data_IF_578672433131
#
_entry.id   IF_578672433131
#
_cell.length_a   1.000
_cell.length_b   1.000
_cell.length_c   1.000
_cell.angle_alpha   90.00
_cell.angle_beta   90.00
_cell.angle_gamma   90.00
#
_symmetry.space_group_name_H-M   'P 1'
#
loop_
_entity.id
_entity.type
_entity.pdbx_description
1 polymer ?
#
# COMPACT_ATOMS: atom_id res chain seq x y z
N UNK A 1 21.87 2.24 -8.29
CA UNK A 1 21.94 0.63 -8.29
C UNK A 1 22.80 0.61 -9.74
N UNK A 2 22.73 -1.14 -9.84
CA UNK A 2 22.58 -1.51 -11.62
C UNK A 2 21.04 -1.36 -11.94
N UNK A 3 21.28 -0.96 -13.16
CA UNK A 3 19.97 -0.33 -14.22
C UNK A 3 18.75 -1.73 -14.25
N UNK A 4 19.12 -2.46 -14.19
CA UNK A 4 18.13 -3.80 -14.64
C UNK A 4 17.59 -4.44 -13.59
N UNK A 5 18.17 -4.07 -12.20
CA UNK A 5 17.43 -4.44 -11.18
C UNK A 5 16.21 -3.98 -11.02
N UNK A 6 15.37 -4.60 -10.13
CA UNK A 6 13.90 -4.39 -10.14
C UNK A 6 14.30 -2.84 -8.93
N UNK A 7 15.01 -2.80 -7.98
CA UNK A 7 15.12 -1.60 -7.41
C UNK A 7 15.30 -0.74 -8.25
N UNK A 8 16.34 -0.71 -9.16
CA UNK A 8 17.13 0.33 -10.14
C UNK A 8 15.55 0.89 -11.45
N UNK A 9 15.31 -0.03 -12.18
CA UNK A 9 13.94 0.17 -12.49
C UNK A 9 12.60 1.06 -11.82
N UNK A 10 12.42 0.95 -10.57
CA UNK A 10 11.76 1.77 -9.51
C UNK A 10 12.41 2.83 -9.32
N UNK A 11 13.06 2.82 -8.76
CA UNK A 11 14.09 4.24 -8.48
C UNK A 11 13.73 5.30 -9.71
N UNK A 12 14.30 4.18 -10.91
CA UNK A 12 14.28 5.15 -12.41
C UNK A 12 12.76 5.82 -12.50
N UNK A 13 11.57 4.80 -12.44
CA UNK A 13 10.35 5.24 -12.23
C UNK A 13 10.01 6.35 -11.63
N UNK A 14 10.37 6.77 -10.00
CA UNK A 14 9.95 7.29 -9.26
C UNK A 14 10.70 8.68 -9.89
N UNK A 15 12.37 8.64 -10.47
CA UNK A 15 12.39 9.98 -10.66
C UNK A 15 11.95 10.75 -12.09
N UNK A 16 11.06 9.73 -12.92
CA UNK A 16 10.87 10.19 -13.99
C UNK A 16 9.29 10.89 -13.81
N UNK A 17 8.83 9.94 -12.60
CA UNK A 17 7.46 10.61 -11.95
C UNK A 17 7.50 11.70 -11.42
N UNK A 18 9.08 12.53 -11.29
CA UNK A 18 9.24 13.78 -10.58
C UNK A 18 8.73 13.84 -9.44
N UNK A 19 8.94 12.58 -8.65
CA UNK A 19 8.69 12.69 -6.96
C UNK A 19 9.64 13.13 -6.34
N UNK A 20 9.19 13.83 -5.13
CA UNK A 20 10.70 14.76 -4.62
C UNK A 20 11.55 13.47 -3.52
N UNK A 21 11.21 12.63 -3.73
CA UNK A 21 12.35 11.08 -2.55
C UNK A 21 12.73 10.29 -3.83
N UNK A 22 13.61 9.08 -3.32
CA UNK A 22 13.65 8.29 -3.43
C UNK A 22 12.87 7.14 -3.72
N UNK A 23 11.95 6.35 -4.59
CA UNK A 23 11.01 5.22 -4.83
C UNK A 23 11.34 4.07 -4.44
N UNK A 24 11.08 3.22 -3.76
CA UNK A 24 11.74 1.66 -3.61
C UNK A 24 10.42 0.72 -3.66
N UNK A 25 10.67 -0.96 -4.41
CA UNK A 25 9.51 -1.67 -4.13
C UNK A 25 8.64 -1.69 -2.77
N UNK A 26 9.08 -1.23 -1.88
CA UNK A 26 8.56 -1.70 -0.42
C UNK A 26 7.59 -0.43 -0.61
N UNK A 27 7.64 0.18 -0.81
CA UNK A 27 6.93 1.88 -0.86
C UNK A 27 5.25 1.28 -1.91
N UNK A 28 5.80 0.91 -3.10
CA UNK A 28 4.47 -0.01 -3.57
C UNK A 28 3.77 -0.72 -3.25
N UNK A 29 4.63 -1.48 -2.49
CA UNK A 29 3.45 -2.97 -1.64
C UNK A 29 2.95 -1.91 -0.01
N UNK A 30 3.09 -0.70 -0.03
CA UNK A 30 2.48 0.08 0.53
C UNK A 30 1.12 1.19 0.34
N UNK A 31 1.50 1.44 -0.87
CA UNK A 31 0.69 2.25 -1.37
C UNK A 31 -0.84 1.16 -2.22
N UNK A 32 -0.11 0.08 -2.69
CA UNK A 32 -1.73 -1.02 -2.66
C UNK A 32 -2.02 -1.16 -1.13
N UNK A 33 -1.53 -1.70 -0.49
CA UNK A 33 -2.56 -1.93 0.98
C UNK A 33 -3.36 -0.17 1.56
N UNK A 34 -2.51 0.83 1.38
CA UNK A 34 -3.88 2.00 1.15
C UNK A 34 -4.58 2.04 0.22
N UNK A 35 -4.09 1.83 -1.06
CA UNK A 35 -5.58 1.86 -1.90
C UNK A 35 -6.58 0.69 -1.83
N UNK A 36 -5.85 -0.41 -1.39
CA UNK A 36 -7.41 -1.20 -0.71
C UNK A 36 -8.14 -1.02 0.23
N UNK A 37 -7.58 -0.18 1.36
CA UNK A 37 -7.86 -0.15 2.49
C UNK A 37 -9.16 1.33 1.98
N UNK A 38 -8.84 1.99 0.97
CA UNK A 38 -9.30 3.18 0.67
C UNK A 38 -10.38 3.28 -0.28
N UNK A 39 -10.40 1.70 -0.60
CA UNK A 39 -11.34 0.82 -1.92
C UNK A 39 -12.61 0.67 -0.36
N UNK A 40 -12.42 0.14 0.48
CA UNK A 40 -13.12 -0.36 1.31
C UNK A 40 -12.96 -1.91 1.78
N UNK A 41 -12.07 -2.49 1.10
CA UNK A 41 -11.61 -3.88 1.45
C UNK A 41 -11.23 -4.07 2.84
N UNK A 42 -11.72 -5.47 2.90
CA UNK A 42 -11.43 -6.05 4.52
C UNK A 42 -9.94 -5.86 4.60
N UNK A 43 -9.74 -5.81 6.14
CA UNK A 43 -8.31 -5.60 6.79
C UNK A 43 -7.75 -7.08 6.58
N UNK A 44 -8.44 -8.57 7.02
CA UNK A 44 -8.12 -9.45 6.90
C UNK A 44 -7.50 -9.84 5.57
N UNK A 45 -8.86 -9.78 4.36
CA UNK A 45 -8.44 -9.65 3.18
C UNK A 45 -7.04 -9.32 2.61
N UNK A 46 -6.91 -7.70 2.93
CA UNK A 46 -5.54 -7.31 2.72
C UNK A 46 -4.31 -7.86 3.15
N UNK A 47 -4.28 -8.46 4.50
CA UNK A 47 -3.91 -9.27 5.21
C UNK A 47 -2.90 -10.35 4.45
N UNK A 48 -3.99 -11.20 4.07
CA UNK A 48 -3.84 -12.76 3.32
C UNK A 48 -3.29 -12.23 1.64
N UNK A 49 -3.54 -11.19 1.32
CA UNK A 49 -3.59 -10.81 0.01
C UNK A 49 -1.92 -10.50 0.01
N UNK A 50 -1.44 -9.39 1.01
CA UNK A 50 -0.14 -9.20 1.06
C UNK A 50 0.89 -10.19 2.02
N UNK A 51 0.24 -11.12 2.37
CA UNK A 51 0.80 -12.17 3.10
C UNK A 51 1.60 -11.61 4.11
N UNK A 52 1.05 -10.95 4.98
CA UNK A 52 1.51 -10.58 6.26
C UNK A 52 1.66 -11.31 7.70
N UNK A 53 2.00 -11.57 8.06
CA UNK A 53 2.34 -12.56 9.41
C UNK A 53 1.36 -11.76 10.39
N UNK A 54 2.06 -10.45 10.82
CA UNK A 54 1.54 -10.02 11.70
C UNK A 54 0.69 -8.94 11.41
N UNK A 55 -0.36 -9.19 11.99
CA UNK A 55 -1.67 -7.89 11.35
C UNK A 55 -1.53 -6.32 11.64
N UNK A 56 -0.36 -6.74 12.48
CA UNK A 56 0.43 -4.73 12.90
C UNK A 56 0.94 -4.07 11.50
N UNK A 57 1.37 -5.17 10.14
CA UNK A 57 1.80 -4.40 9.09
C UNK A 57 0.76 -3.84 8.24
N UNK A 58 -0.73 -4.66 8.68
CA UNK A 58 -2.09 -4.40 7.34
C UNK A 58 -2.84 -3.41 8.27
N UNK A 59 -2.85 -2.93 9.40
CA UNK A 59 -3.70 -1.82 10.33
C UNK A 59 -3.42 -0.80 10.03
N UNK A 60 -1.98 -0.50 9.74
CA UNK A 60 -1.53 0.66 9.46
C UNK A 60 -2.60 1.54 8.01
N UNK A 61 -2.72 0.19 7.32
CA UNK A 61 -3.27 0.91 5.77
C UNK A 61 -5.04 1.63 6.34
N UNK A 62 -5.26 0.89 7.22
CA UNK A 62 -6.91 1.14 8.06
C UNK A 62 -6.78 3.00 8.25
N UNK A 63 -6.21 3.25 8.91
CA UNK A 63 -5.84 3.98 9.60
C UNK A 63 -6.40 5.77 8.79
N UNK A 64 -5.97 5.69 7.51
CA UNK A 64 -6.23 6.47 6.74
C UNK A 64 -7.67 6.42 5.76
N UNK A 65 -8.28 5.22 6.12
CA UNK A 65 -9.81 4.92 5.64
C UNK A 65 -10.72 5.26 5.87
N UNK A 66 -11.08 6.94 5.59
CA UNK A 66 -12.87 7.17 5.75
C UNK A 66 -13.67 6.38 5.61
N UNK A 67 -14.09 5.25 4.83
CA UNK A 67 -15.01 4.45 4.52
C UNK A 67 -14.93 3.16 5.46
N UNK A 68 -13.80 3.25 6.66
CA UNK A 68 -14.03 1.93 7.50
C UNK A 68 -15.59 2.03 8.55
N UNK A 69 -16.04 3.35 8.52
CA UNK A 69 -17.03 3.24 9.46
C UNK A 69 -18.50 3.67 8.27
N UNK A 70 -18.64 3.94 6.96
CA UNK A 70 -19.20 3.82 5.80
C UNK A 70 -20.22 2.64 6.24
N UNK A 71 -21.32 2.62 6.66
CA UNK A 71 -22.27 1.76 6.80
C UNK A 71 -22.11 0.99 7.42
N UNK A 72 -21.66 1.18 8.80
CA UNK A 72 -21.57 0.73 10.24
C UNK A 72 -22.85 -0.44 11.01
N UNK A 73 -23.63 1.08 10.37
CA UNK A 73 -25.01 0.87 10.98
C UNK A 73 -26.02 1.13 9.84
N UNK A 74 -25.97 0.92 8.84
CA UNK A 74 -27.05 0.76 8.24
C UNK A 74 -27.53 -0.61 7.91
N UNK A 75 -29.17 -0.38 7.99
CA UNK A 75 -29.85 -1.53 7.88
C UNK A 75 -30.47 -2.06 6.53
#
# INVERSE_FOLDING_TARGET
>A
MAKDTIGGIIERAGELALLPFPVHAHMLRHACGYALAAKGVDTRTIQGYLGHKNIQHTVRYTELSPLRFKGLWDE
#
